data_IF_957508938713
#
_entry.id   IF_957508938713
#
_cell.length_a   1.000
_cell.length_b   1.000
_cell.length_c   1.000
_cell.angle_alpha   90.00
_cell.angle_beta   90.00
_cell.angle_gamma   90.00
#
_symmetry.space_group_name_H-M   'P 1'
#
loop_
_entity.id
_entity.type
_entity.pdbx_description
1 polymer ?
#
# COMPACT_ATOMS: atom_id res chain seq x y z
N UNK A 1 -12.05 17.11 1.01
CA UNK A 1 -12.29 17.54 -0.02
C UNK A 1 -12.91 16.84 -0.77
N UNK A 2 -13.68 17.35 -2.27
CA UNK A 2 -14.51 16.53 -3.48
C UNK A 2 -13.24 15.48 -3.78
N UNK A 3 -13.43 14.38 -4.60
CA UNK A 3 -12.94 13.90 -5.40
C UNK A 3 -12.46 14.67 -6.97
N UNK A 4 -10.79 14.12 -7.12
CA UNK A 4 -10.63 15.21 -8.54
C UNK A 4 -9.88 13.75 -9.19
N UNK A 5 -10.29 13.63 -10.80
CA UNK A 5 -9.99 12.86 -11.88
C UNK A 5 -11.60 12.64 -12.68
N UNK A 6 -11.20 11.64 -13.45
CA UNK A 6 -12.13 10.94 -14.62
C UNK A 6 -13.38 10.37 -13.47
N UNK A 7 -14.71 10.52 -14.94
CA UNK A 7 -15.81 9.64 -14.41
C UNK A 7 -16.10 8.99 -15.56
N UNK A 8 -16.61 7.74 -15.36
CA UNK A 8 -17.44 6.92 -16.38
C UNK A 8 -18.57 6.45 -16.02
N UNK A 9 -19.79 6.56 -16.79
CA UNK A 9 -21.19 6.63 -16.15
C UNK A 9 -21.34 7.00 -14.88
N UNK A 10 -20.97 7.81 -14.72
CA UNK A 10 -21.06 8.83 -13.34
C UNK A 10 -20.37 8.03 -12.26
N UNK A 11 -19.46 7.11 -11.83
CA UNK A 11 -18.71 6.48 -11.33
C UNK A 11 -16.77 6.81 -11.43
N UNK A 12 -16.40 6.81 -10.35
CA UNK A 12 -14.86 7.21 -10.45
C UNK A 12 -14.33 6.17 -11.26
N UNK A 13 -13.75 6.50 -12.39
CA UNK A 13 -12.88 5.72 -13.16
C UNK A 13 -11.54 6.32 -13.54
N UNK A 14 -10.37 5.97 -14.25
CA UNK A 14 -9.10 6.19 -14.61
C UNK A 14 -8.04 6.77 -13.60
N UNK A 15 -7.88 7.73 -13.79
CA UNK A 15 -6.99 8.51 -12.57
C UNK A 15 -7.44 9.71 -11.93
N UNK A 16 -7.39 9.35 -10.37
CA UNK A 16 -7.80 10.24 -9.46
C UNK A 16 -6.97 10.56 -8.25
N UNK A 17 -8.01 11.87 -7.29
CA UNK A 17 -7.59 11.76 -5.92
C UNK A 17 -8.12 11.86 -4.92
N UNK A 18 -8.81 11.49 -3.72
CA UNK A 18 -9.99 11.60 -2.42
C UNK A 18 -9.23 12.06 -1.82
N UNK A 19 -9.82 13.32 -1.30
CA UNK A 19 -9.42 13.41 0.25
C UNK A 19 -10.23 13.02 1.08
N UNK A 20 -10.39 12.35 2.28
CA UNK A 20 -12.14 12.20 2.85
C UNK A 20 -11.24 12.79 4.41
N UNK A 21 -12.67 13.20 4.96
CA UNK A 21 -12.94 13.94 5.90
C UNK A 21 -12.00 13.73 7.86
N UNK A 22 -11.39 12.37 7.48
CA UNK A 22 -10.58 12.09 8.83
C UNK A 22 -8.86 12.48 8.22
N UNK A 23 -9.03 13.15 7.23
CA UNK A 23 -7.40 13.24 6.79
C UNK A 23 -6.87 12.24 5.93
N UNK A 24 -7.12 10.96 5.54
CA UNK A 24 -7.04 9.98 4.92
C UNK A 24 -7.09 10.88 3.24
N UNK A 25 -5.65 10.17 2.63
CA UNK A 25 -6.28 10.44 1.62
C UNK A 25 -5.86 9.19 0.24
N UNK A 26 -6.38 9.50 -0.94
CA UNK A 26 -5.88 8.00 -2.09
C UNK A 26 -5.29 8.77 -3.30
N UNK A 27 -4.40 8.72 -4.01
CA UNK A 27 -3.80 8.93 -5.26
C UNK A 27 -3.88 7.78 -6.19
N UNK A 28 -4.73 7.77 -7.41
CA UNK A 28 -4.06 6.65 -8.51
C UNK A 28 -5.54 5.99 -9.03
N UNK A 29 -4.93 5.02 -9.39
CA UNK A 29 -6.20 4.00 -10.77
C UNK A 29 -7.52 3.86 -9.52
N UNK A 30 -8.75 4.11 -10.40
CA UNK A 30 -9.56 4.22 -10.42
C UNK A 30 -10.36 3.11 -11.48
N UNK A 31 -11.49 2.05 -10.74
CA UNK A 31 -12.28 1.66 -11.52
C UNK A 31 -13.42 1.28 -10.84
N UNK A 32 -14.57 1.65 -11.79
CA UNK A 32 -16.77 1.28 -11.07
C UNK A 32 -16.52 2.42 -10.04
N UNK A 33 -15.47 2.95 -9.50
CA UNK A 33 -15.95 3.56 -8.38
C UNK A 33 -14.93 3.08 -6.84
N UNK A 34 -14.23 2.08 -7.58
CA UNK A 34 -13.10 1.56 -6.12
C UNK A 34 -11.76 1.86 -6.56
N UNK A 35 -10.66 1.91 -5.85
CA UNK A 35 -9.37 2.02 -5.92
C UNK A 35 -9.15 0.58 -6.86
N UNK A 36 -7.91 1.50 -7.78
CA UNK A 36 -7.66 -0.73 -8.81
C UNK A 36 -6.59 0.24 -9.64
N UNK A 37 -5.43 -0.87 -10.19
CA UNK A 37 -4.32 -0.83 -10.75
C UNK A 37 -3.37 -0.21 -9.89
N UNK A 38 -2.75 0.96 -9.61
CA UNK A 38 -1.25 1.28 -9.10
C UNK A 38 -2.08 3.26 -8.24
N UNK A 39 -1.48 3.16 -7.04
CA UNK A 39 -2.30 4.40 -6.36
C UNK A 39 -1.65 4.25 -5.05
N UNK A 40 -1.69 5.70 -4.15
CA UNK A 40 -0.98 5.74 -2.93
C UNK A 40 -2.02 6.48 -2.21
N UNK A 41 -2.02 5.20 -1.08
CA UNK A 41 -2.68 5.80 0.39
C UNK A 41 -2.18 6.34 1.39
N UNK A 42 -2.83 7.30 1.97
CA UNK A 42 -2.20 7.75 3.30
C UNK A 42 -3.17 8.21 3.87
N UNK A 43 -2.78 7.76 5.02
CA UNK A 43 -3.32 7.73 6.38
C UNK A 43 -2.43 8.34 7.39
N UNK A 44 -2.69 9.65 8.06
CA UNK A 44 -1.60 10.42 8.42
C UNK A 44 -0.75 10.44 9.65
N UNK A 45 -2.11 9.51 10.44
CA UNK A 45 -1.89 9.06 12.00
C UNK A 45 -1.20 7.11 12.00
N UNK A 46 -1.15 6.70 10.66
CA UNK A 46 -1.22 5.79 10.64
C UNK A 46 0.25 4.94 9.45
N UNK A 47 0.11 5.19 8.45
CA UNK A 47 0.80 4.64 7.61
C UNK A 47 0.70 5.31 6.21
N UNK A 48 2.11 4.97 5.29
CA UNK A 48 1.07 5.31 3.69
C UNK A 48 1.76 3.77 3.09
N UNK A 49 0.53 3.92 1.89
CA UNK A 49 0.85 2.49 1.27
C UNK A 49 0.86 2.80 -0.48
N UNK A 50 1.87 2.40 -1.26
CA UNK A 50 2.23 2.80 -2.18
C UNK A 50 2.38 1.80 -3.20
N UNK A 51 1.01 1.03 -4.38
CA UNK A 51 1.67 -0.28 -4.67
C UNK A 51 0.23 -0.79 -5.38
N UNK A 52 -0.08 -1.57 -5.87
CA UNK A 52 -1.06 -2.42 -6.56
C UNK A 52 -2.55 -2.54 -5.71
N UNK A 53 -3.46 -2.21 -5.96
CA UNK A 53 -4.92 -2.36 -5.95
C UNK A 53 -5.77 -3.22 -6.77
N UNK A 54 -7.14 -3.78 -5.64
CA UNK A 54 -8.01 -4.17 -6.91
C UNK A 54 -8.84 -4.47 -6.18
N UNK A 55 -9.87 -3.97 -6.59
CA UNK A 55 -11.90 -3.79 -5.79
C UNK A 55 -11.32 -3.16 -4.69
N UNK A 56 -10.87 -2.29 -4.64
CA UNK A 56 -10.15 -1.09 -3.09
C UNK A 56 -9.64 -2.11 -1.81
N UNK A 57 -9.02 -3.03 -2.45
CA UNK A 57 -7.72 -3.37 -1.64
C UNK A 57 -6.77 -4.01 -1.89
N UNK A 58 -5.40 -4.03 -1.37
CA UNK A 58 -4.16 -3.92 -1.59
C UNK A 58 -4.00 -5.52 -2.27
N UNK A 59 -3.39 -5.10 -3.61
CA UNK A 59 -3.17 -6.16 -4.33
C UNK A 59 -1.75 -6.19 -5.32
N UNK A 60 -0.85 -7.19 -5.04
CA UNK A 60 0.27 -7.24 -6.47
C UNK A 60 1.12 -6.62 -5.16
N UNK A 61 2.31 -6.29 -5.78
CA UNK A 61 3.38 -4.96 -5.63
C UNK A 61 2.88 -3.98 -4.53
N UNK A 62 3.73 -4.09 -3.42
CA UNK A 62 3.36 -2.49 -2.99
C UNK A 62 4.37 -2.39 -1.61
N UNK A 63 4.28 -0.93 -1.06
CA UNK A 63 5.44 -0.13 -0.19
C UNK A 63 4.44 -0.17 0.91
N UNK A 64 4.28 -0.25 2.33
CA UNK A 64 3.87 0.15 3.23
C UNK A 64 4.96 0.76 4.22
N UNK A 65 4.58 1.93 4.60
CA UNK A 65 5.44 2.34 5.30
C UNK A 65 4.74 2.88 6.45
N UNK A 66 5.39 2.74 7.76
CA UNK A 66 4.39 2.91 9.00
C UNK A 66 4.97 4.28 9.45
N UNK A 67 4.03 4.99 10.59
CA UNK A 67 4.32 6.17 10.92
C UNK A 67 5.97 6.09 12.23
N UNK A 68 6.08 5.16 12.16
CA UNK A 68 7.36 4.88 13.04
C UNK A 68 8.34 4.93 12.25
N UNK A 69 8.46 4.83 10.75
CA UNK A 69 9.65 4.50 10.13
C UNK A 69 9.88 3.52 9.48
N UNK A 70 9.31 2.51 10.20
CA UNK A 70 9.39 1.30 9.55
C UNK A 70 8.51 0.86 7.91
N UNK A 71 9.02 -0.12 7.07
CA UNK A 71 8.84 -0.22 5.94
C UNK A 71 8.37 -1.69 5.41
N UNK A 72 7.32 -2.23 4.93
CA UNK A 72 7.65 -3.42 4.31
C UNK A 72 7.09 -3.19 3.05
N UNK A 73 7.85 -3.78 1.93
CA UNK A 73 8.06 -4.09 0.45
C UNK A 73 7.81 -5.45 -0.18
N UNK A 74 6.94 -5.66 -0.93
CA UNK A 74 6.38 -7.08 -0.87
C UNK A 74 5.29 -7.25 -1.32
N UNK A 75 4.53 -8.55 -1.81
CA UNK A 75 3.54 -8.94 -2.38
C UNK A 75 2.19 -8.96 -1.93
N UNK A 76 1.25 -8.37 -1.92
CA UNK A 76 -0.49 -8.59 -1.23
C UNK A 76 -1.15 -9.13 -2.21
N UNK A 77 -2.53 -9.50 -1.37
CA UNK A 77 -3.52 -10.53 -2.10
C UNK A 77 -4.90 -9.60 -1.22
N UNK A 78 -5.50 -9.30 -1.73
CA UNK A 78 -6.79 -9.37 -0.94
C UNK A 78 -6.54 -8.58 0.41
N UNK A 79 -5.52 -7.52 0.60
CA UNK A 79 -6.16 -6.38 1.54
C UNK A 79 -4.11 -7.21 2.36
N UNK A 80 -4.08 -8.21 2.50
CA UNK A 80 -3.17 -8.80 3.45
C UNK A 80 -1.92 -9.08 2.78
N UNK A 81 -0.57 -8.75 3.63
CA UNK A 81 0.78 -9.13 3.00
C UNK A 81 0.83 -10.56 2.43
N UNK A 82 1.41 -11.10 1.10
CA UNK A 82 1.41 -12.39 0.80
C UNK A 82 2.98 -12.41 0.47
N UNK A 83 2.95 -13.86 0.32
CA UNK A 83 4.25 -14.59 -0.30
C UNK A 83 5.67 -13.91 0.60
N UNK A 84 6.55 -13.63 -0.15
CA UNK A 84 7.59 -12.80 -0.25
C UNK A 84 7.56 -11.26 0.55
N UNK A 85 8.40 -11.05 1.25
CA UNK A 85 8.63 -9.70 1.57
C UNK A 85 9.52 -9.20 2.40
N UNK A 86 9.92 -8.07 2.65
CA UNK A 86 11.35 -7.66 3.10
C UNK A 86 10.81 -6.51 4.12
N UNK A 87 10.90 -6.40 5.13
CA UNK A 87 10.75 -5.52 6.18
C UNK A 87 11.57 -4.63 7.31
N UNK A 88 11.80 -3.88 6.86
CA UNK A 88 12.84 -2.81 7.35
C UNK A 88 12.76 -1.83 8.66
N UNK A 89 13.05 -2.26 9.32
CA UNK A 89 12.79 -1.28 10.90
C UNK A 89 13.68 0.06 11.02
N UNK A 90 13.00 0.41 11.77
CA UNK A 90 13.14 2.30 11.76
C UNK A 90 15.37 2.53 11.83
N UNK A 91 15.61 1.60 12.68
CA UNK A 91 16.82 1.28 12.67
C UNK A 91 18.34 0.38 11.85
N UNK A 92 16.97 0.62 10.54
CA UNK A 92 17.81 0.17 9.24
C UNK A 92 17.70 -1.69 9.48
N UNK A 93 17.60 -2.09 10.83
CA UNK A 93 17.76 -3.77 10.24
C UNK A 93 16.53 -4.38 9.16
N UNK A 94 16.69 -5.17 8.92
CA UNK A 94 16.04 -5.78 7.54
C UNK A 94 15.62 -7.67 7.53
N UNK A 95 14.81 -7.83 7.32
CA UNK A 95 13.94 -9.00 7.62
C UNK A 95 13.20 -9.47 6.47
N UNK A 96 13.49 -10.66 6.16
CA UNK A 96 12.92 -11.00 4.83
C UNK A 96 12.48 -11.95 5.57
N UNK A 97 11.01 -12.16 5.35
CA UNK A 97 10.03 -13.04 5.18
C UNK A 97 9.41 -14.04 4.18
N UNK A 98 8.98 -15.05 4.10
CA UNK A 98 8.12 -15.70 3.45
C UNK A 98 6.75 -15.51 4.54
N UNK A 99 5.80 -14.39 4.02
CA UNK A 99 4.85 -14.47 4.83
C UNK A 99 3.21 -15.47 4.13
N UNK A 100 3.77 -16.63 4.56
CA UNK A 100 2.65 -17.50 4.19
C UNK A 100 3.24 -19.02 4.69
N UNK A 101 4.32 -19.04 5.02
CA UNK A 101 5.48 -20.03 5.55
C UNK A 101 6.40 -19.56 6.46
N UNK A 102 6.38 -20.22 8.03
CA UNK A 102 7.15 -19.39 9.15
C UNK A 102 8.86 -19.36 8.93
N UNK A 103 9.27 -18.80 8.14
CA UNK A 103 10.82 -19.03 8.08
C UNK A 103 10.98 -17.04 8.12
N UNK A 104 11.98 -16.80 9.06
CA UNK A 104 12.57 -15.09 9.02
C UNK A 104 13.92 -15.33 8.61
N UNK A 105 14.18 -14.61 7.73
CA UNK A 105 15.70 -14.62 8.04
C UNK A 105 16.26 -13.08 8.30
N UNK A 106 16.99 -12.78 9.66
CA UNK A 106 17.71 -11.52 10.00
C UNK A 106 18.80 -11.41 9.06
N UNK A 107 19.01 -10.40 7.87
CA UNK A 107 20.47 -10.18 7.54
C UNK A 107 20.99 -9.33 8.22
N UNK A 108 22.12 -9.66 9.10
CA UNK A 108 22.83 -8.88 10.27
C UNK A 108 23.40 -7.58 9.30
N UNK A 109 23.80 -6.69 10.02
CA UNK A 109 24.29 -5.20 8.99
C UNK A 109 25.62 -5.94 9.01
N UNK A 110 26.34 -5.52 7.49
CA UNK A 110 27.70 -6.13 7.25
C UNK A 110 28.74 -4.73 7.76
N UNK A 111 29.74 -5.53 8.63
CA UNK A 111 30.80 -4.69 9.20
C UNK A 111 31.52 -3.59 8.62
#
# INVERSE_FOLDING_TARGET
MPYSGERKNGRRHGQGSNAYSDGCSYSGGWEAGKWHGHGTFTNPNHCTYTGGWENGKRHGQGTMTWHSGATYTGSWRNGERHSSGTYTHPDGSIYLGDWGREQFFSLGRGG
#
